data_IF_398232990471
#
_entry.id   IF_398232990471
#
_cell.length_a   1.000
_cell.length_b   1.000
_cell.length_c   1.000
_cell.angle_alpha   90.00
_cell.angle_beta   90.00
_cell.angle_gamma   90.00
#
_symmetry.space_group_name_H-M   'P 1'
#
loop_
_entity.id
_entity.type
_entity.pdbx_description
1 polymer ?
#
# COMPACT_ATOMS: atom_id res chain seq x y z
N UNK A 1 -7.71 -1.42 -2.08
CA UNK A 1 -6.88 -1.31 -3.34
C UNK A 1 -6.59 -3.15 -3.48
N UNK A 2 -7.17 -4.25 -3.45
CA UNK A 2 -7.16 -5.12 -3.97
C UNK A 2 -7.18 -5.72 -5.16
N UNK A 3 -8.02 -5.07 -6.20
CA UNK A 3 -7.56 -5.20 -8.13
C UNK A 3 -6.39 -5.00 -8.45
N UNK A 4 -5.64 -3.76 -7.69
CA UNK A 4 -4.13 -3.65 -7.98
C UNK A 4 -3.36 -4.66 -7.85
N UNK A 5 -3.20 -5.29 -6.63
CA UNK A 5 -2.52 -6.84 -6.06
C UNK A 5 -2.88 -7.89 -7.12
N UNK A 6 -4.28 -7.93 -7.32
CA UNK A 6 -4.87 -9.17 -8.39
C UNK A 6 -4.35 -9.22 -9.58
N UNK A 7 -4.27 -7.70 -10.07
CA UNK A 7 -3.81 -8.04 -11.28
C UNK A 7 -1.80 -8.00 -11.25
N UNK A 8 -1.41 -7.92 -10.33
CA UNK A 8 0.48 -7.91 -9.93
C UNK A 8 0.28 -9.51 -9.92
N UNK A 9 -0.71 -10.05 -9.12
CA UNK A 9 -0.69 -11.73 -8.68
C UNK A 9 -0.74 -12.39 -10.07
N UNK A 10 -2.10 -11.94 -10.67
CA UNK A 10 -2.07 -12.49 -11.95
C UNK A 10 -1.19 -12.27 -13.17
N UNK A 11 -0.41 -11.27 -13.65
CA UNK A 11 0.72 -10.92 -14.05
C UNK A 11 1.83 -11.99 -13.82
N UNK A 12 2.30 -12.04 -12.51
CA UNK A 12 3.28 -13.14 -12.01
C UNK A 12 2.99 -14.42 -12.33
N UNK A 13 1.65 -14.98 -12.47
CA UNK A 13 1.77 -16.10 -12.76
C UNK A 13 1.08 -17.14 -11.77
N UNK A 14 0.68 -16.23 -10.30
CA UNK A 14 0.15 -17.28 -8.96
C UNK A 14 -0.87 -17.68 -9.73
N UNK A 15 -1.85 -17.37 -10.79
CA UNK A 15 -3.13 -17.53 -11.13
C UNK A 15 -3.33 -17.19 -12.40
N UNK A 16 -4.41 -17.78 -12.89
CA UNK A 16 -4.44 -17.16 -14.56
C UNK A 16 -5.13 -15.94 -14.79
N UNK A 17 -5.18 -14.93 -15.53
CA UNK A 17 -5.67 -14.04 -15.89
C UNK A 17 -6.40 -14.06 -15.87
N UNK A 18 -7.72 -14.84 -16.60
CA UNK A 18 -9.01 -14.58 -16.98
C UNK A 18 -9.83 -14.84 -15.68
N UNK A 19 -9.26 -15.65 -14.60
CA UNK A 19 -10.06 -14.93 -13.12
C UNK A 19 -10.32 -13.91 -12.35
N UNK A 20 -9.57 -13.01 -13.11
CA UNK A 20 -9.82 -11.50 -12.87
C UNK A 20 -11.09 -10.81 -13.11
N UNK A 21 -12.01 -11.80 -14.46
CA UNK A 21 -13.30 -11.63 -14.65
C UNK A 21 -14.27 -11.80 -13.49
N UNK A 22 -14.02 -12.60 -13.07
CA UNK A 22 -15.04 -13.25 -11.68
C UNK A 22 -14.67 -12.32 -10.10
N UNK A 23 -14.00 -10.99 -10.25
CA UNK A 23 -13.99 -10.36 -8.84
C UNK A 23 -14.85 -9.87 -8.23
N UNK A 24 -15.00 -9.99 -7.12
CA UNK A 24 -16.68 -9.78 -6.53
C UNK A 24 -17.52 -10.81 -6.87
N UNK A 25 -17.35 -11.96 -7.45
CA UNK A 25 -18.59 -12.80 -7.95
C UNK A 25 -18.57 -13.95 -6.94
N UNK A 26 -19.78 -14.18 -6.69
CA UNK A 26 -20.02 -15.48 -5.58
C UNK A 26 -19.34 -16.69 -6.56
N UNK A 27 -18.67 -17.62 -5.16
CA UNK A 27 -17.63 -18.53 -5.71
C UNK A 27 -16.50 -18.69 -6.48
N UNK A 28 -15.97 -16.94 -6.42
CA UNK A 28 -14.95 -16.55 -6.96
C UNK A 28 -13.94 -16.53 -5.17
N UNK A 29 -12.28 -16.43 -5.97
CA UNK A 29 -11.72 -16.67 -4.49
C UNK A 29 -10.88 -15.36 -4.73
N UNK A 30 -11.43 -14.04 -5.58
CA UNK A 30 -10.99 -12.95 -5.71
C UNK A 30 -12.06 -12.10 -4.83
N UNK A 31 -11.77 -12.04 -3.57
CA UNK A 31 -12.98 -11.41 -3.04
C UNK A 31 -12.35 -10.00 -2.56
N UNK A 32 -13.58 -8.98 -2.76
CA UNK A 32 -13.72 -7.90 -2.23
C UNK A 32 -12.36 -6.68 -1.08
N UNK A 33 -11.98 -7.65 -0.42
CA UNK A 33 -10.68 -7.46 -0.30
C UNK A 33 -9.93 -8.78 0.13
N UNK A 34 -8.37 -8.81 0.34
CA UNK A 34 -7.49 -9.76 0.05
C UNK A 34 -7.79 -10.69 0.92
N UNK A 35 -7.71 -11.96 0.28
CA UNK A 35 -7.71 -13.19 1.37
C UNK A 35 -6.77 -14.33 1.50
N UNK A 36 -6.15 -14.80 2.08
CA UNK A 36 -5.19 -16.15 1.95
C UNK A 36 -5.23 -17.33 0.81
N UNK A 37 -6.41 -17.48 0.67
CA UNK A 37 -7.19 -18.24 -0.34
C UNK A 37 -6.55 -17.95 -1.73
N UNK A 38 -6.22 -16.29 -2.24
CA UNK A 38 -5.44 -16.57 -3.23
C UNK A 38 -3.92 -16.36 -3.21
N UNK A 39 -3.61 -17.23 -3.92
CA UNK A 39 -1.77 -17.49 -3.95
C UNK A 39 -1.23 -16.11 -4.35
N UNK A 40 -0.03 -16.29 -3.01
CA UNK A 40 0.83 -14.85 -3.08
C UNK A 40 0.25 -13.81 -2.01
N UNK A 41 -1.10 -14.40 -1.56
CA UNK A 41 -1.50 -13.36 -0.54
C UNK A 41 -1.00 -14.04 0.56
N UNK A 42 -0.47 -12.67 1.48
CA UNK A 42 -0.03 -13.28 2.65
C UNK A 42 0.03 -13.15 3.82
N UNK A 43 -1.77 -12.51 4.09
CA UNK A 43 -2.56 -11.78 4.64
C UNK A 43 -3.83 -11.54 4.57
N UNK A 44 -4.70 -11.42 5.15
CA UNK A 44 -6.32 -11.00 5.27
C UNK A 44 -6.26 -9.71 5.57
N UNK A 45 -6.48 -8.96 4.52
CA UNK A 45 -6.82 -6.92 4.63
C UNK A 45 -8.11 -6.63 4.93
N UNK A 46 -8.33 -5.55 5.01
CA UNK A 46 -9.43 -4.96 4.81
C UNK A 46 -9.81 -4.07 6.13
N UNK A 47 -9.30 -4.36 7.04
CA UNK A 47 -9.39 -3.40 8.68
C UNK A 47 -7.83 -2.38 8.44
N UNK A 48 -8.81 -1.30 8.51
CA UNK A 48 -7.07 -0.54 8.31
C UNK A 48 -6.49 -0.49 9.44
N UNK A 49 -5.54 -0.39 9.26
CA UNK A 49 -4.31 -0.03 10.28
C UNK A 49 -3.42 -1.30 11.01
N UNK A 50 -4.22 -2.46 10.62
CA UNK A 50 -3.68 -3.66 10.89
C UNK A 50 -2.26 -4.04 10.23
N UNK A 51 -1.96 -4.16 9.17
CA UNK A 51 -1.08 -4.27 8.23
C UNK A 51 0.37 -4.66 8.20
N UNK A 52 0.85 -3.28 9.25
CA UNK A 52 2.36 -2.54 9.60
C UNK A 52 2.21 -3.78 10.84
N UNK A 53 1.15 -3.79 11.69
CA UNK A 53 1.45 -4.69 12.89
C UNK A 53 1.95 -6.23 12.45
N UNK A 54 1.02 -6.93 11.64
CA UNK A 54 1.41 -8.31 10.90
C UNK A 54 2.69 -8.58 10.03
N UNK A 55 3.11 -7.32 9.25
CA UNK A 55 4.73 -7.01 9.02
C UNK A 55 5.64 -6.72 9.89
N UNK A 56 5.22 -6.39 11.19
CA UNK A 56 6.61 -6.55 12.12
C UNK A 56 6.48 -8.05 12.48
N UNK A 57 4.93 -8.53 12.77
CA UNK A 57 5.02 -9.99 13.34
C UNK A 57 6.02 -11.10 12.24
N UNK A 58 6.14 -10.47 11.12
CA UNK A 58 6.83 -11.73 10.15
C UNK A 58 8.12 -11.26 9.87
N UNK A 59 8.69 -10.05 9.98
CA UNK A 59 10.06 -9.97 9.85
C UNK A 59 10.62 -9.70 11.67
N UNK A 60 9.60 -10.23 12.39
CA UNK A 60 10.71 -10.53 13.99
C UNK A 60 10.53 -12.10 13.72
N UNK A 61 9.50 -12.47 13.41
CA UNK A 61 9.74 -14.29 13.22
C UNK A 61 10.25 -14.35 11.82
N UNK A 62 10.95 -13.58 11.29
CA UNK A 62 12.14 -14.01 10.07
C UNK A 62 13.26 -14.07 10.82
N UNK A 63 13.72 -12.87 11.53
CA UNK A 63 14.74 -12.91 12.54
C UNK A 63 15.02 -14.07 13.35
N UNK A 64 13.66 -14.18 14.08
CA UNK A 64 14.26 -15.52 15.02
C UNK A 64 14.52 -16.57 14.29
N UNK A 65 14.25 -16.87 13.32
CA UNK A 65 14.48 -18.16 12.24
C UNK A 65 15.89 -18.26 11.45
N UNK A 66 16.10 -16.77 11.87
CA UNK A 66 17.61 -16.95 10.75
C UNK A 66 16.81 -16.74 9.32
N UNK A 67 15.68 -16.32 9.09
CA UNK A 67 15.40 -15.95 7.31
C UNK A 67 16.12 -15.01 6.81
N UNK A 68 16.28 -14.96 5.60
CA UNK A 68 16.87 -13.92 5.14
C UNK A 68 15.69 -12.98 4.17
N UNK A 69 14.85 -12.38 4.47
CA UNK A 69 13.85 -11.74 3.47
C UNK A 69 13.63 -10.31 4.11
N UNK A 70 13.02 -9.28 2.98
CA UNK A 70 12.54 -8.13 3.51
C UNK A 70 10.75 -8.36 3.29
N UNK A 71 10.13 -7.27 4.39
CA UNK A 71 8.67 -7.48 4.37
C UNK A 71 8.24 -5.96 4.31
N UNK A 72 7.44 -5.86 3.05
CA UNK A 72 7.54 -4.74 2.71
C UNK A 72 5.38 -4.43 3.01
N UNK A 73 5.36 -3.46 3.54
CA UNK A 73 3.98 -3.20 4.11
C UNK A 73 3.49 -2.05 3.19
N UNK A 74 2.47 -1.92 2.15
CA UNK A 74 1.69 -0.37 1.70
C UNK A 74 0.49 0.15 2.54
N UNK A 75 0.14 1.62 3.05
CA UNK A 75 -0.08 1.98 3.58
C UNK A 75 -1.06 3.39 2.85
N UNK A 76 -2.31 3.50 3.25
CA UNK A 76 -2.73 4.60 2.67
C UNK A 76 -2.85 6.12 4.05
N UNK A 77 -2.73 7.49 3.39
CA UNK A 77 -2.80 8.53 4.10
C UNK A 77 -4.02 8.17 5.26
N UNK A 78 -5.38 8.03 4.81
CA UNK A 78 -6.27 8.03 5.48
C UNK A 78 -5.90 6.63 6.22
N UNK A 79 -5.40 5.70 6.65
CA UNK A 79 -4.87 4.47 7.11
C UNK A 79 -4.10 4.64 8.15
N UNK A 80 -3.31 5.50 8.35
CA UNK A 80 -2.36 5.93 9.30
C UNK A 80 -3.29 6.54 10.37
N UNK A 81 -4.57 7.53 10.17
CA UNK A 81 -4.86 7.42 11.36
C UNK A 81 -5.32 6.71 12.39
N UNK A 82 -5.38 5.34 12.14
CA UNK A 82 -5.38 4.59 13.24
C UNK A 82 -4.44 4.31 13.88
N UNK A 83 -4.94 4.53 15.18
CA UNK A 83 -4.06 3.92 16.33
C UNK A 83 -2.93 2.85 16.64
N UNK A 84 -3.69 2.16 15.70
CA UNK A 84 -2.81 0.92 15.96
C UNK A 84 -1.52 1.08 14.55
N UNK A 85 -1.05 1.98 13.86
CA UNK A 85 -0.40 1.86 12.73
C UNK A 85 1.28 2.36 13.92
N UNK A 86 0.80 3.80 14.69
CA UNK A 86 1.42 3.87 15.24
C UNK A 86 1.78 3.32 16.59
N UNK A 87 1.09 2.43 17.23
CA UNK A 87 1.65 1.30 17.98
C UNK A 87 2.37 0.29 17.04
N UNK A 88 2.23 -0.23 15.73
CA UNK A 88 2.86 -0.34 14.78
C UNK A 88 4.63 0.40 14.26
N UNK A 89 4.53 1.43 14.58
CA UNK A 89 5.79 2.22 14.03
C UNK A 89 6.60 2.34 15.24
N UNK A 90 5.90 2.16 16.46
CA UNK A 90 6.80 2.24 17.71
C UNK A 90 7.28 0.90 17.97
N UNK A 91 7.07 0.12 17.49
CA UNK A 91 7.18 -1.44 17.81
C UNK A 91 8.32 -1.99 16.65
N UNK A 92 8.53 -0.79 15.26
CA UNK A 92 9.21 -1.62 14.37
C UNK A 92 10.43 -0.69 15.06
N UNK A 93 10.66 0.61 15.03
CA UNK A 93 11.58 1.14 15.75
C UNK A 93 12.09 0.46 16.65
N UNK A 94 11.34 0.24 18.07
CA UNK A 94 11.62 -0.41 19.10
C UNK A 94 12.60 -1.24 18.77
N UNK A 95 11.95 -2.46 18.44
CA UNK A 95 12.92 -3.72 17.57
C UNK A 95 14.18 -3.44 16.54
N UNK A 96 14.31 -1.97 16.22
CA UNK A 96 15.05 -1.95 15.24
C UNK A 96 14.61 -3.01 13.71
N UNK A 97 14.11 -2.94 13.34
CA UNK A 97 13.47 -3.72 12.00
C UNK A 97 14.05 -3.38 10.60
N UNK A 98 15.16 -3.32 10.34
CA UNK A 98 15.30 -3.06 9.51
C UNK A 98 14.77 -3.79 7.84
N UNK A 99 14.55 -5.02 8.09
CA UNK A 99 13.79 -6.11 6.92
C UNK A 99 12.58 -5.21 7.06
N UNK A 100 11.53 -4.25 7.61
CA UNK A 100 10.51 -3.66 7.51
C UNK A 100 10.59 -2.53 6.60
N UNK A 101 10.14 -2.42 5.53
CA UNK A 101 9.73 -0.97 4.44
C UNK A 101 7.95 -1.02 4.77
N UNK A 102 8.01 0.17 5.27
CA UNK A 102 6.47 0.61 4.59
C UNK A 102 6.68 1.76 4.16
N UNK A 103 5.61 1.82 2.90
CA UNK A 103 5.11 2.69 1.81
C UNK A 103 4.10 2.89 1.98
N UNK A 104 3.92 4.38 2.03
CA UNK A 104 2.51 5.24 1.85
C UNK A 104 2.46 6.07 0.36
N UNK A 105 1.50 5.38 0.31
CA UNK A 105 0.11 6.12 -0.70
C UNK A 105 0.02 7.18 -0.13
N UNK A 106 0.40 8.23 -0.47
CA UNK A 106 0.23 9.62 -0.02
C UNK A 106 -0.69 10.44 -1.24
N UNK A 107 -1.77 10.01 -1.56
CA UNK A 107 -2.59 10.80 -2.28
C UNK A 107 -3.38 11.70 -2.40
N UNK A 108 -3.50 12.20 -1.00
CA UNK A 108 -4.28 13.60 -0.09
C UNK A 108 -6.00 13.58 -0.37
N UNK A 109 -6.39 11.79 -0.26
CA UNK A 109 -7.63 11.76 -0.64
C UNK A 109 -8.26 10.06 0.09
N UNK A 110 -8.87 10.61 1.12
CA UNK A 110 -9.43 9.63 1.87
C UNK A 110 -11.19 8.94 1.31
N UNK A 111 -11.86 8.25 1.75
CA UNK A 111 -13.52 8.39 1.42
C UNK A 111 -14.25 9.31 1.24
N UNK A 112 -14.26 10.31 2.18
CA UNK A 112 -15.26 11.29 2.25
C UNK A 112 -14.63 12.81 1.96
N UNK A 113 -13.42 12.93 1.30
CA UNK A 113 -12.74 13.89 1.29
C UNK A 113 -11.19 14.07 1.27
N UNK A 114 -10.54 14.98 1.29
CA UNK A 114 -9.35 15.39 1.03
C UNK A 114 -9.13 14.88 2.70
N UNK A 115 -7.86 14.21 2.76
CA UNK A 115 -7.52 14.00 4.26
C UNK A 115 -7.10 15.07 5.09
N UNK A 116 -6.27 15.89 4.53
CA UNK A 116 -6.09 17.76 5.74
C UNK A 116 -7.42 18.02 6.25
N UNK A 117 -8.79 17.99 5.36
CA UNK A 117 -10.29 18.48 5.45
C UNK A 117 -10.49 17.50 6.72
N UNK A 118 -10.39 16.34 7.13
CA UNK A 118 -11.41 15.04 7.66
C UNK A 118 -10.20 15.01 8.95
N UNK A 119 -9.33 14.83 9.00
CA UNK A 119 -8.00 14.31 9.77
C UNK A 119 -6.73 14.43 9.45
N UNK A 120 -6.33 16.09 9.45
CA UNK A 120 -4.80 16.45 9.06
C UNK A 120 -4.26 15.27 9.77
N UNK A 121 -2.69 14.62 9.26
CA UNK A 121 -1.49 13.60 9.17
C UNK A 121 -0.50 14.46 9.45
N UNK A 122 -0.38 15.56 8.69
CA UNK A 122 0.86 16.77 8.85
C UNK A 122 1.19 16.70 9.79
N UNK A 123 2.59 17.27 10.48
CA UNK A 123 3.75 16.92 9.17
C UNK A 123 4.19 15.25 9.52
N UNK A 124 3.84 14.26 8.61
CA UNK A 124 4.05 13.04 8.85
C UNK A 124 5.17 12.42 8.84
N UNK A 125 6.30 13.05 8.39
CA UNK A 125 7.84 12.77 8.11
C UNK A 125 8.29 12.42 9.49
N UNK A 126 7.98 13.85 10.20
CA UNK A 126 8.73 13.99 11.48
C UNK A 126 8.11 12.61 11.77
N UNK A 127 6.97 12.75 12.18
CA UNK A 127 6.25 11.36 13.40
C UNK A 127 6.98 10.48 12.69
N UNK A 128 7.06 9.92 11.96
CA UNK A 128 7.98 8.55 11.54
C UNK A 128 9.31 8.64 11.42
N UNK A 129 10.27 9.74 11.80
CA UNK A 129 11.51 9.88 12.03
C UNK A 129 11.51 9.95 13.46
N UNK A 130 10.85 10.79 14.48
CA UNK A 130 10.87 10.40 15.82
C UNK A 130 10.67 8.87 16.80
N UNK A 131 9.36 8.13 15.69
CA UNK A 131 9.52 6.69 16.12
C UNK A 131 11.06 5.77 15.79
N UNK A 132 11.73 6.61 14.75
CA UNK A 132 13.34 6.10 14.95
C UNK A 132 13.11 5.11 13.33
N UNK A 133 12.24 5.88 12.84
CA UNK A 133 12.54 5.11 11.07
C UNK A 133 13.37 6.07 10.25
N UNK A 134 14.07 5.58 9.28
CA UNK A 134 14.57 6.28 8.07
C UNK A 134 13.34 6.63 7.52
N UNK A 135 13.33 7.91 6.97
CA UNK A 135 12.44 8.43 6.07
C UNK A 135 12.74 8.70 5.03
N UNK A 136 12.03 8.30 3.70
CA UNK A 136 12.61 9.14 2.11
C UNK A 136 11.23 9.28 1.90
N UNK A 137 11.34 10.60 1.02
CA UNK A 137 10.22 11.03 0.70
C UNK A 137 10.26 10.96 -1.24
N UNK A 138 9.25 10.73 -1.85
CA UNK A 138 9.58 10.49 -3.68
C UNK A 138 8.00 10.63 -4.28
N UNK A 139 8.65 11.33 -5.33
CA UNK A 139 7.14 11.46 -6.20
C UNK A 139 6.72 10.14 -6.56
N UNK A 140 5.35 9.11 -6.10
CA UNK A 140 4.91 8.09 -6.15
C UNK A 140 4.59 7.69 -7.52
N UNK A 141 4.80 8.84 -8.75
CA UNK A 141 5.11 8.29 -10.19
C UNK A 141 6.12 8.45 -11.07
N UNK A 142 7.22 8.66 -10.11
CA UNK A 142 8.84 8.67 -11.16
C UNK A 142 9.22 6.97 -10.35
N UNK A 143 9.13 6.18 -11.44
CA UNK A 143 9.69 5.03 -11.36
C UNK A 143 11.74 4.70 -10.79
N UNK A 144 12.07 5.53 -11.28
CA UNK A 144 13.62 6.16 -10.56
C UNK A 144 13.63 6.07 -9.23
N UNK A 145 12.96 7.43 -8.83
CA UNK A 145 12.81 7.78 -7.73
C UNK A 145 12.31 5.93 -6.36
N UNK A 146 11.15 5.59 -7.14
CA UNK A 146 10.77 4.56 -6.40
C UNK A 146 11.96 3.66 -6.06
N UNK A 147 12.68 3.13 -7.09
CA UNK A 147 13.60 2.21 -7.16
C UNK A 147 14.90 2.51 -6.69
N UNK A 148 15.07 3.91 -6.61
CA UNK A 148 16.38 4.59 -5.69
C UNK A 148 15.99 3.94 -3.93
N UNK A 149 14.72 4.14 -3.49
CA UNK A 149 14.73 4.14 -2.82
C UNK A 149 14.60 3.03 -1.59
N UNK A 150 13.92 2.24 -2.84
CA UNK A 150 13.89 0.46 -2.32
C UNK A 150 15.81 -0.44 -2.20
N UNK A 151 16.37 0.26 -3.38
CA UNK A 151 17.57 0.43 -3.02
C UNK A 151 18.58 0.98 -1.89
N UNK A 152 18.14 1.91 -1.50
CA UNK A 152 18.45 2.76 -0.26
C UNK A 152 17.77 2.05 1.02
N UNK A 153 17.09 1.65 0.96
CA UNK A 153 16.33 0.58 1.71
C UNK A 153 16.93 -0.64 2.73
N UNK A 154 17.64 -1.38 1.52
CA UNK A 154 18.46 -2.66 1.36
C UNK A 154 19.75 -2.49 1.71
N UNK A 155 20.07 -1.12 1.95
CA UNK A 155 21.18 -0.39 2.99
C UNK A 155 21.15 -0.31 4.01
N UNK A 156 20.30 0.02 4.16
CA UNK A 156 19.72 0.83 5.53
C UNK A 156 19.82 -0.73 7.21
N UNK A 157 20.33 0.25 8.20
CA UNK A 157 20.59 -1.20 9.00
C UNK A 157 20.04 -0.18 10.79
N UNK A 158 19.49 -1.36 11.32
CA UNK A 158 19.50 -0.94 12.98
C UNK A 158 18.09 0.00 13.17
N UNK A 159 17.05 0.23 11.94
CA UNK A 159 16.14 0.84 12.10
C UNK A 159 15.29 0.25 10.72
N UNK A 160 13.65 0.52 10.48
CA UNK A 160 12.94 -0.03 9.32
C UNK A 160 12.85 1.24 8.74
N UNK A 161 12.33 1.49 7.24
CA UNK A 161 12.32 2.75 6.15
C UNK A 161 10.81 2.87 6.21
N UNK A 162 10.47 4.17 5.97
CA UNK A 162 9.35 4.54 5.73
C UNK A 162 9.51 5.79 4.98
N UNK A 163 8.93 4.91 3.26
CA UNK A 163 9.21 6.02 2.37
C UNK A 163 7.62 6.81 2.19
N UNK A 164 7.35 7.71 2.02
CA UNK A 164 6.56 8.60 1.43
C UNK A 164 6.06 8.52 0.06
N UNK A 165 5.48 7.87 -0.69
CA UNK A 165 5.03 8.39 -1.82
C UNK A 165 4.36 9.27 -2.42
N UNK A 166 4.45 10.66 -2.86
CA UNK A 166 3.17 11.37 -3.45
C UNK A 166 2.70 11.15 -4.12
N UNK A 167 1.77 10.69 -4.17
CA UNK A 167 0.77 10.36 -5.49
C UNK A 167 -0.35 11.09 -5.71
N UNK A 168 -1.29 10.47 -6.52
CA UNK A 168 -2.66 11.18 -7.09
C UNK A 168 -3.62 9.81 -7.32
N UNK A 169 -4.59 10.49 -6.35
CA UNK A 169 -5.85 9.12 -6.88
C UNK A 169 -6.03 8.90 -7.90
N UNK A 170 -6.20 7.90 -8.79
CA UNK A 170 -7.04 7.38 -9.69
C UNK A 170 -6.07 8.17 -11.07
N UNK A 171 -4.73 8.17 -10.79
CA UNK A 171 -3.71 8.41 -11.89
C UNK A 171 -3.82 8.16 -13.33
N UNK A 172 -4.10 8.78 -13.98
CA UNK A 172 -4.21 8.16 -15.60
C UNK A 172 -5.19 8.31 -16.07
N UNK A 173 -6.32 8.63 -15.65
CA UNK A 173 -7.64 8.96 -15.81
C UNK A 173 -8.07 10.32 -15.14
N UNK A 174 -8.18 10.87 -16.27
CA UNK A 174 -8.45 13.16 -16.07
C UNK A 174 -9.70 13.46 -14.78
N UNK A 175 -11.07 12.32 -15.30
CA UNK A 175 -12.06 12.16 -14.40
C UNK A 175 -12.18 11.61 -13.16
N UNK A 176 -10.72 10.47 -12.80
CA UNK A 176 -10.49 10.06 -11.54
C UNK A 176 -9.69 10.69 -10.59
N UNK A 177 -8.84 11.58 -11.26
CA UNK A 177 -7.55 12.19 -11.10
C UNK A 177 -8.23 12.98 -9.48
N UNK A 178 -7.60 12.82 -8.35
CA UNK A 178 -8.30 13.44 -7.15
C UNK A 178 -9.68 13.71 -6.60
N UNK A 179 -10.45 12.27 -7.08
CA UNK A 179 -12.10 12.66 -6.93
C UNK A 179 -12.24 11.89 -5.93
N UNK A 180 -12.23 11.99 -4.97
CA UNK A 180 -12.83 10.86 -3.46
C UNK A 180 -14.34 10.02 -4.16
N UNK A 181 -15.16 10.57 -4.96
CA UNK A 181 -16.48 10.17 -5.44
C UNK A 181 -15.84 8.29 -5.84
N UNK A 182 -14.42 8.33 -6.62
CA UNK A 182 -13.96 7.48 -7.28
C UNK A 182 -13.22 6.37 -6.30
N UNK A 183 -13.08 6.71 -4.87
CA UNK A 183 -12.72 5.79 -4.01
C UNK A 183 -13.06 4.53 -3.81
N UNK A 184 -14.42 3.91 -4.28
CA UNK A 184 -14.87 2.72 -3.99
C UNK A 184 -16.15 2.58 -5.18
N UNK A 185 -16.36 3.74 -5.94
CA UNK A 185 -17.38 3.43 -6.88
C UNK A 185 -16.63 2.92 -8.20
N UNK A 186 -17.57 1.78 -8.89
CA UNK A 186 -17.28 1.09 -10.56
C UNK A 186 -17.45 2.43 -11.21
N UNK A 187 -16.59 2.62 -12.46
CA UNK A 187 -16.81 3.05 -13.77
C UNK A 187 -18.32 2.28 -14.57
N UNK A 188 -19.20 3.10 -15.55
CA UNK A 188 -20.00 2.61 -15.86
C UNK A 188 -19.25 2.30 -17.21
N UNK A 189 -20.17 1.72 -18.20
CA UNK A 189 -19.58 1.70 -19.47
C UNK A 189 -18.59 2.47 -20.49
N UNK A 190 -19.47 3.66 -20.13
CA UNK A 190 -19.00 5.04 -21.15
C UNK A 190 -18.04 5.48 -20.41
N UNK A 191 -17.61 5.69 -18.89
CA UNK A 191 -16.71 6.16 -18.28
C UNK A 191 -15.08 4.70 -18.94
N UNK A 192 -15.42 3.76 -18.40
CA UNK A 192 -14.79 2.74 -18.86
C UNK A 192 -13.64 2.95 -20.12
N UNK A 193 -14.69 2.81 -21.16
CA UNK A 193 -14.27 3.02 -22.34
C UNK A 193 -13.45 4.08 -22.75
N UNK A 194 -13.68 5.02 -21.81
CA UNK A 194 -13.13 6.86 -21.66
C UNK A 194 -11.91 6.43 -20.91
N UNK A 195 -11.54 5.95 -19.83
CA UNK A 195 -10.53 5.71 -19.19
C UNK A 195 -9.75 4.36 -19.68
N UNK A 196 -10.11 3.62 -20.61
CA UNK A 196 -9.27 2.69 -21.65
C UNK A 196 -8.58 3.76 -22.60
N UNK A 197 -9.66 4.34 -23.27
CA UNK A 197 -8.39 5.36 -24.41
C UNK A 197 -7.58 6.12 -23.54
N UNK A 198 -7.56 7.04 -22.67
CA UNK A 198 -6.99 8.03 -21.95
C UNK A 198 -5.05 7.04 -21.71
N UNK A 199 -5.85 5.93 -21.21
CA UNK A 199 -4.58 5.11 -21.05
C UNK A 199 -3.59 3.87 -22.47
N UNK A 200 -4.27 4.46 -23.44
CA UNK A 200 -3.66 4.00 -24.64
C UNK A 200 -4.35 2.43 -25.08
N UNK A 201 -5.18 2.19 -24.61
CA UNK A 201 -5.86 1.02 -24.82
C UNK A 201 -7.12 0.91 -25.92
#
# INVERSE_FOLDING_TARGET
ACPALYVVLANRGFFPKDELKTFRKLGSRLQGHVYTGVPGVEHNTGSLGQGLSVANGIALSARIQGMNFNTYCLLGDGEIQEGSVWESAMTSGHHKLDSVCAILDCNKVQENGPVKEIKNEEPILDKWQDFGWHVIEVDGHNLSEIINALDEFDTVKDRPTFIKANTVKGKGVSFMEGQAKWHGKAPDKEQLAAALKELGF
#
